data_IF_580584762901
#
_entry.id   IF_580584762901
#
_cell.length_a   1.000
_cell.length_b   1.000
_cell.length_c   1.000
_cell.angle_alpha   90.00
_cell.angle_beta   90.00
_cell.angle_gamma   90.00
#
_symmetry.space_group_name_H-M   'P 1'
#
loop_
_entity.id
_entity.type
_entity.pdbx_description
1 polymer ?
#
# COMPACT_ATOMS: atom_id res chain seq x y z
N UNK A 1 -1.63 -10.17 29.00
CA UNK A 1 -1.86 -11.26 28.81
C UNK A 1 -2.55 -10.76 27.27
N UNK A 2 -3.81 -9.89 27.44
CA UNK A 2 -4.69 -10.17 26.29
C UNK A 2 -3.75 -9.29 25.43
N UNK A 3 -3.27 -8.59 25.25
CA UNK A 3 -2.45 -7.85 24.43
C UNK A 3 -1.25 -8.58 23.71
N UNK A 4 -0.50 -9.37 24.60
CA UNK A 4 0.32 -10.69 23.44
C UNK A 4 -0.09 -11.10 22.80
N UNK A 5 -1.35 -11.89 23.10
CA UNK A 5 -2.35 -12.71 21.86
C UNK A 5 -2.34 -12.04 20.96
N UNK A 6 -3.27 -10.66 20.83
CA UNK A 6 -3.69 -9.40 19.98
C UNK A 6 -2.41 -9.58 18.86
N UNK A 7 -0.91 -9.35 19.90
CA UNK A 7 -0.35 -9.32 18.50
C UNK A 7 0.40 -10.30 17.45
N UNK A 8 0.75 -11.66 19.01
CA UNK A 8 0.80 -12.75 17.91
C UNK A 8 -0.49 -13.22 16.64
N UNK A 9 -1.32 -12.80 16.77
CA UNK A 9 -2.55 -13.07 15.57
C UNK A 9 -2.43 -11.97 14.75
N UNK A 10 -2.14 -10.58 14.89
CA UNK A 10 -1.53 -9.69 13.79
C UNK A 10 -0.61 -10.03 13.00
N UNK A 11 0.74 -10.72 13.92
CA UNK A 11 1.48 -11.30 13.38
C UNK A 11 1.62 -12.49 11.96
N UNK A 12 0.77 -12.96 12.48
CA UNK A 12 0.26 -14.58 11.79
C UNK A 12 -0.11 -13.94 10.35
N UNK A 13 -1.32 -12.55 10.45
CA UNK A 13 -1.94 -12.27 9.21
C UNK A 13 -0.91 -12.04 8.74
N UNK A 14 0.42 -10.49 9.46
CA UNK A 14 1.07 -9.78 8.48
C UNK A 14 1.76 -10.95 7.88
N UNK A 15 2.54 -12.20 8.08
CA UNK A 15 3.35 -13.51 7.81
C UNK A 15 2.01 -13.74 6.58
N UNK A 16 0.93 -14.54 6.68
CA UNK A 16 -0.19 -14.33 5.47
C UNK A 16 -0.12 -13.72 4.32
N UNK A 17 -0.45 -12.26 4.39
CA UNK A 17 -0.36 -11.31 3.46
C UNK A 17 0.65 -10.54 2.49
N UNK A 18 1.97 -11.36 3.66
CA UNK A 18 3.33 -10.98 2.80
C UNK A 18 3.68 -12.02 1.60
N UNK A 19 3.14 -13.32 2.37
CA UNK A 19 3.47 -14.45 0.91
C UNK A 19 2.50 -14.06 -0.17
N UNK A 20 1.40 -13.43 0.00
CA UNK A 20 0.43 -13.81 -0.67
C UNK A 20 0.56 -12.37 -1.96
N UNK A 21 1.60 -11.49 -1.38
CA UNK A 21 1.85 -10.41 -2.00
C UNK A 21 3.07 -11.13 -2.15
N UNK A 22 3.81 -11.86 -2.31
CA UNK A 22 4.79 -12.34 -2.62
C UNK A 22 4.99 -13.31 -4.12
N UNK A 23 4.01 -14.17 -3.58
CA UNK A 23 3.31 -15.36 -4.66
C UNK A 23 2.56 -13.91 -5.70
N UNK A 24 1.95 -13.14 -5.91
CA UNK A 24 1.45 -11.90 -6.64
C UNK A 24 3.00 -11.47 -7.49
N UNK A 25 3.46 -11.20 -6.99
CA UNK A 25 5.08 -10.89 -7.63
C UNK A 25 5.79 -11.97 -8.45
N UNK A 26 5.82 -13.14 -7.83
CA UNK A 26 6.43 -14.27 -8.83
C UNK A 26 5.66 -14.79 -9.75
N UNK A 27 4.01 -14.56 -9.79
CA UNK A 27 3.10 -14.81 -11.02
C UNK A 27 3.38 -13.71 -11.88
N UNK A 28 3.87 -12.03 -11.77
CA UNK A 28 3.90 -11.23 -12.42
C UNK A 28 5.13 -11.73 -13.30
N UNK A 29 6.23 -12.37 -12.57
CA UNK A 29 7.69 -12.80 -12.90
C UNK A 29 7.74 -13.79 -14.13
N UNK A 30 6.79 -14.40 -14.41
CA UNK A 30 6.31 -15.55 -15.02
C UNK A 30 5.81 -15.39 -16.29
N UNK A 31 5.55 -13.67 -16.83
CA UNK A 31 5.39 -13.49 -18.09
C UNK A 31 6.62 -12.04 -18.69
N UNK A 32 6.67 -12.40 -19.80
CA UNK A 32 7.67 -11.63 -20.72
C UNK A 32 7.52 -9.48 -20.75
N UNK A 33 7.41 -9.40 -19.73
CA UNK A 33 7.29 -8.00 -19.31
C UNK A 33 7.76 -7.35 -20.07
N UNK A 34 8.97 -7.42 -20.15
CA UNK A 34 9.67 -6.44 -21.73
C UNK A 34 8.47 -5.95 -22.86
N UNK A 35 8.09 -7.70 -23.29
CA UNK A 35 7.10 -7.39 -24.41
C UNK A 35 6.24 -6.47 -24.32
N UNK A 36 5.53 -6.67 -22.87
CA UNK A 36 4.05 -6.63 -22.77
C UNK A 36 4.09 -5.14 -22.87
N UNK A 37 5.38 -4.69 -22.13
CA UNK A 37 6.01 -3.34 -22.37
C UNK A 37 5.48 -2.61 -23.83
N UNK A 38 6.65 -3.19 -24.37
CA UNK A 38 7.05 -2.99 -25.59
C UNK A 38 6.03 -2.70 -26.62
N UNK A 39 4.35 -3.35 -26.45
CA UNK A 39 3.08 -3.87 -27.20
C UNK A 39 2.33 -2.76 -26.50
N UNK A 40 2.74 -2.01 -25.39
CA UNK A 40 1.78 -0.92 -24.66
C UNK A 40 1.22 0.06 -25.41
N UNK A 41 -0.40 -0.29 -25.31
CA UNK A 41 -1.26 1.06 -26.14
C UNK A 41 -1.95 1.40 -25.22
N UNK A 42 -1.83 2.88 -24.93
CA UNK A 42 -2.84 3.59 -23.88
C UNK A 42 -4.41 3.61 -24.43
N UNK A 43 -4.47 3.77 -25.69
CA UNK A 43 -6.12 3.54 -26.26
C UNK A 43 -6.36 2.93 -26.55
N UNK A 44 -5.62 1.67 -26.59
CA UNK A 44 -6.00 0.26 -26.72
C UNK A 44 -7.18 -0.60 -25.54
N UNK A 45 -7.53 -2.09 -25.35
CA UNK A 45 -8.04 -2.99 -24.39
C UNK A 45 -6.56 -3.83 -23.86
N UNK A 46 -6.21 -3.86 -23.17
CA UNK A 46 -5.14 -4.84 -22.19
C UNK A 46 -5.19 -6.18 -23.29
N UNK A 47 -3.86 -6.56 -23.60
CA UNK A 47 -3.86 -8.08 -23.93
C UNK A 47 -3.71 -9.01 -23.05
N UNK A 48 -3.91 -10.46 -23.39
CA UNK A 48 -4.42 -11.22 -22.54
C UNK A 48 -3.64 -11.50 -21.61
N UNK A 49 -2.13 -11.64 -21.47
CA UNK A 49 -0.94 -11.22 -20.90
C UNK A 49 -0.97 -10.23 -19.72
N UNK A 50 -1.14 -9.34 -20.31
CA UNK A 50 -1.28 -8.05 -19.63
C UNK A 50 -2.41 -7.80 -19.00
N UNK A 51 -3.57 -8.34 -18.86
CA UNK A 51 -4.77 -8.56 -18.01
C UNK A 51 -4.53 -9.42 -16.72
N UNK A 52 -3.50 -10.61 -17.19
CA UNK A 52 -3.15 -11.49 -16.05
C UNK A 52 -1.68 -10.60 -15.33
N UNK A 53 -1.27 -10.19 -15.44
CA UNK A 53 0.07 -8.91 -14.72
C UNK A 53 -0.65 -8.16 -14.05
N UNK A 54 -1.99 -7.34 -14.90
CA UNK A 54 -3.09 -6.41 -14.29
C UNK A 54 -3.58 -7.23 -12.93
N UNK A 55 -4.18 -8.13 -12.97
CA UNK A 55 -4.62 -9.04 -12.31
C UNK A 55 -3.50 -9.04 -10.79
N UNK A 56 -2.52 -9.53 -11.01
CA UNK A 56 -1.10 -9.97 -9.43
C UNK A 56 -1.33 -8.82 -9.27
N UNK A 57 -0.75 -7.59 -10.02
CA UNK A 57 -0.90 -6.10 -9.37
C UNK A 57 -1.88 -5.70 -8.69
N UNK A 58 -2.77 -5.70 -8.85
CA UNK A 58 -4.32 -5.19 -8.47
C UNK A 58 -4.34 -6.38 -7.17
N UNK A 59 -4.08 -7.52 -6.94
CA UNK A 59 -3.99 -8.18 -5.52
C UNK A 59 -2.50 -7.44 -4.85
N UNK A 60 -1.57 -7.29 -5.32
CA UNK A 60 -0.58 -6.45 -4.56
C UNK A 60 -1.53 -5.45 -3.85
N UNK A 61 -1.88 -4.26 -4.99
CA UNK A 61 -2.52 -3.32 -4.43
C UNK A 61 -3.43 -3.51 -3.06
N UNK A 62 -4.09 -4.11 -3.34
CA UNK A 62 -5.27 -4.39 -2.36
C UNK A 62 -4.86 -4.95 -0.99
N UNK A 63 -4.13 -5.81 -0.82
CA UNK A 63 -3.29 -6.87 0.44
C UNK A 63 -2.26 -5.68 0.60
N UNK A 64 -1.68 -4.66 -0.02
CA UNK A 64 -0.72 -3.58 0.74
C UNK A 64 -1.52 -2.49 1.29
N UNK A 65 -2.87 -2.10 1.00
CA UNK A 65 -3.71 -1.05 1.88
C UNK A 65 -4.15 -1.77 3.08
N UNK A 66 -4.37 -3.35 2.89
CA UNK A 66 -4.18 -4.14 4.45
C UNK A 66 -3.47 -4.03 4.89
N UNK A 67 -2.26 -4.32 4.65
CA UNK A 67 -0.98 -3.94 5.32
C UNK A 67 -0.82 -2.56 6.46
N UNK A 68 -1.61 -1.39 5.66
CA UNK A 68 -1.57 0.06 6.58
C UNK A 68 -2.61 -0.50 7.45
N UNK A 69 -4.17 -0.59 6.75
CA UNK A 69 -4.92 -0.65 7.89
C UNK A 69 -4.39 -1.54 9.32
N UNK A 70 -3.41 -2.71 9.19
CA UNK A 70 -3.23 -3.41 10.13
C UNK A 70 -1.69 -3.32 10.52
N UNK A 71 -1.23 -2.41 10.57
CA UNK A 71 -0.31 -0.90 10.85
C UNK A 71 -1.13 -0.34 11.63
N UNK A 72 -1.68 0.51 11.88
CA UNK A 72 -2.58 1.48 11.97
C UNK A 72 -3.33 1.00 13.63
N UNK A 73 -3.85 -0.68 13.33
CA UNK A 73 -4.47 -1.11 14.42
C UNK A 73 -3.88 -2.03 15.59
N UNK A 74 -2.05 -2.22 15.35
CA UNK A 74 -1.30 -2.51 16.07
C UNK A 74 -0.70 -1.34 17.11
N UNK A 75 -0.53 -0.49 16.17
CA UNK A 75 -0.57 1.24 16.73
C UNK A 75 -1.51 1.47 17.86
N UNK A 76 -3.03 0.98 17.57
CA UNK A 76 -4.20 1.52 18.32
C UNK A 76 -4.01 0.48 19.27
N UNK A 77 -3.23 -0.58 19.51
CA UNK A 77 -3.23 -1.65 20.62
C UNK A 77 -2.07 -1.51 21.30
N UNK A 78 -1.12 -0.91 20.87
CA UNK A 78 0.44 -0.58 21.52
C UNK A 78 0.19 0.99 22.03
N UNK A 79 -0.14 1.75 21.65
CA UNK A 79 -0.49 2.79 22.14
C UNK A 79 -1.86 3.32 23.08
N UNK A 80 -2.92 2.07 23.57
CA UNK A 80 -4.08 1.93 24.50
C UNK A 80 -4.71 3.02 23.81
N UNK A 81 -5.05 3.49 22.70
CA UNK A 81 -5.89 4.42 22.67
C UNK A 81 -7.41 3.70 21.83
N UNK A 82 -7.33 2.28 22.19
CA UNK A 82 -8.46 1.54 22.06
C UNK A 82 -9.50 1.87 21.33
N UNK A 83 -9.49 2.74 19.72
CA UNK A 83 -10.53 3.18 19.06
C UNK A 83 -10.87 1.41 18.75
N UNK A 84 -12.68 1.63 18.29
CA UNK A 84 -13.21 0.40 17.65
C UNK A 84 -12.18 -0.03 15.97
N UNK A 85 -12.45 -0.95 16.24
CA UNK A 85 -11.75 -1.72 14.58
C UNK A 85 -12.01 -1.12 13.62
N UNK A 86 -13.45 -0.97 13.36
CA UNK A 86 -14.23 -0.33 12.40
C UNK A 86 -14.33 0.80 11.89
N UNK A 87 -13.02 1.57 13.57
CA UNK A 87 -13.44 3.23 13.10
C UNK A 87 -11.87 3.98 12.79
N UNK A 88 -11.13 2.76 12.56
CA UNK A 88 -9.41 3.15 12.45
C UNK A 88 -9.35 3.41 11.06
N UNK A 89 -9.13 4.35 10.27
CA UNK A 89 -8.91 5.00 9.37
C UNK A 89 -7.79 4.97 9.24
N UNK A 90 -6.47 4.24 9.09
CA UNK A 90 -5.01 4.56 8.98
C UNK A 90 -4.85 6.28 8.90
N UNK A 91 -4.97 6.50 7.67
CA UNK A 91 -4.58 7.97 7.45
C UNK A 91 -4.74 9.60 8.55
N UNK A 92 -6.03 9.02 8.82
CA UNK A 92 -6.41 9.93 9.70
C UNK A 92 -6.33 9.39 11.49
N UNK A 93 -6.06 8.28 11.34
CA UNK A 93 -5.68 7.84 12.93
C UNK A 93 -4.21 8.20 13.19
N UNK A 94 -2.85 8.03 11.90
CA UNK A 94 -1.52 9.03 11.96
C UNK A 94 -1.76 10.13 11.85
N UNK A 95 -2.34 11.00 11.56
CA UNK A 95 -2.40 12.54 11.18
C UNK A 95 -3.00 13.06 13.08
N UNK A 96 -3.65 12.27 13.48
CA UNK A 96 -4.39 12.74 14.97
C UNK A 96 -3.34 12.28 15.98
N UNK A 97 -2.45 11.20 15.32
CA UNK A 97 -1.30 11.24 16.39
C UNK A 97 0.35 11.78 16.24
N UNK A 98 0.11 12.23 15.14
CA UNK A 98 0.94 13.09 14.84
C UNK A 98 1.41 15.10 14.94
N UNK A 99 -0.12 14.76 15.66
CA UNK A 99 -0.08 16.47 16.09
C UNK A 99 -0.16 16.34 17.34
N UNK A 100 -0.57 17.81 18.30
CA UNK A 100 -0.98 18.32 19.77
C UNK A 100 0.37 17.83 20.65
N UNK A 101 0.42 18.12 22.06
CA UNK A 101 1.23 17.91 23.27
C UNK A 101 1.63 16.57 23.03
N UNK A 102 0.98 15.63 22.69
CA UNK A 102 1.49 13.89 22.84
C UNK A 102 1.79 13.69 21.40
N UNK A 103 2.28 14.19 20.61
CA UNK A 103 1.95 13.87 19.14
C UNK A 103 3.40 12.85 19.39
N UNK A 104 3.16 11.65 18.32
CA UNK A 104 4.02 10.62 18.32
C UNK A 104 5.16 10.27 17.04
N UNK A 105 6.20 10.68 17.55
CA UNK A 105 7.36 10.41 16.12
C UNK A 105 7.30 9.77 14.91
N UNK A 106 6.60 8.23 15.65
CA UNK A 106 6.51 7.40 14.61
C UNK A 106 5.28 7.53 13.93
N UNK A 107 4.38 8.29 14.49
CA UNK A 107 2.82 8.13 13.73
C UNK A 107 3.11 9.30 12.54
N UNK A 108 4.05 10.97 12.72
CA UNK A 108 4.25 11.78 12.40
C UNK A 108 5.38 11.03 11.36
N UNK A 109 6.39 10.47 11.30
CA UNK A 109 6.88 9.46 10.40
C UNK A 109 6.02 8.93 9.25
N UNK A 110 5.23 7.96 9.83
CA UNK A 110 4.53 7.70 8.86
C UNK A 110 3.39 8.35 8.13
N UNK A 111 2.51 9.15 8.90
CA UNK A 111 1.56 10.83 8.43
C UNK A 111 2.37 11.00 7.24
N UNK A 112 3.90 11.59 7.60
CA UNK A 112 4.52 12.49 6.01
C UNK A 112 4.52 11.55 5.06
N UNK A 113 4.63 10.39 5.29
CA UNK A 113 4.62 9.13 4.12
C UNK A 113 3.44 9.03 3.45
N UNK A 114 2.15 9.27 4.20
CA UNK A 114 0.95 8.88 3.82
C UNK A 114 1.04 10.24 2.59
N UNK A 115 1.03 11.62 2.95
CA UNK A 115 0.95 12.57 2.32
C UNK A 115 2.53 12.78 1.56
N UNK A 116 2.67 12.73 1.10
CA UNK A 116 4.05 12.84 0.11
C UNK A 116 3.72 13.04 -1.08
N UNK A 117 3.72 14.15 -1.35
CA UNK A 117 3.62 14.59 -2.67
C UNK A 117 4.34 13.99 -3.50
N UNK A 118 3.08 13.92 -4.98
CA UNK A 118 3.74 13.00 -6.09
C UNK A 118 4.98 13.52 -6.88
N UNK A 119 6.13 13.26 -6.49
CA UNK A 119 7.39 13.72 -7.43
C UNK A 119 8.17 12.54 -7.91
N UNK A 120 8.22 12.49 -9.25
CA UNK A 120 8.81 11.24 -10.15
C UNK A 120 9.74 12.18 -10.85
N UNK A 121 10.51 12.68 -10.68
CA UNK A 121 11.24 13.92 -11.31
C UNK A 121 12.97 13.33 -10.71
N UNK A 122 13.30 12.48 -9.47
CA UNK A 122 14.29 11.72 -9.09
C UNK A 122 14.46 10.74 -9.98
N UNK A 123 15.51 11.00 -10.89
CA UNK A 123 15.99 9.92 -11.68
C UNK A 123 16.57 8.09 -11.47
N UNK A 124 17.31 8.80 -10.15
CA UNK A 124 18.35 7.91 -9.47
C UNK A 124 17.80 7.03 -8.17
N UNK A 125 16.38 7.34 -7.89
CA UNK A 125 16.27 6.63 -6.81
C UNK A 125 14.59 6.45 -6.43
N UNK A 126 14.37 6.36 -5.15
CA UNK A 126 13.01 6.05 -4.69
C UNK A 126 12.18 7.08 -5.30
N UNK A 127 10.41 6.90 -5.55
CA UNK A 127 9.78 7.29 -5.72
C UNK A 127 8.91 8.36 -4.98
N UNK A 128 8.68 9.64 -4.69
CA UNK A 128 8.12 10.26 -3.51
C UNK A 128 6.43 9.65 -3.97
N UNK A 129 5.46 10.14 -3.26
CA UNK A 129 3.95 10.40 -3.29
C UNK A 129 3.53 8.55 -3.58
N UNK A 130 4.39 7.65 -3.36
CA UNK A 130 4.01 6.26 -3.89
C UNK A 130 2.13 6.23 -3.19
N UNK A 131 2.27 6.06 -1.87
CA UNK A 131 0.92 6.10 -0.90
C UNK A 131 -0.15 6.36 -1.56
N UNK A 132 0.25 8.13 -1.55
CA UNK A 132 -0.90 8.75 -2.00
C UNK A 132 -1.71 8.47 -3.59
N UNK A 133 -0.49 8.03 -5.12
CA UNK A 133 -0.83 7.83 -6.28
C UNK A 133 -1.51 6.13 -5.90
N UNK A 134 -0.64 5.07 -5.29
CA UNK A 134 -1.78 4.12 -5.23
C UNK A 134 -3.75 3.85 -4.68
N UNK A 135 -3.23 5.04 -3.72
CA UNK A 135 -5.02 5.53 -3.23
C UNK A 135 -5.63 5.94 -4.36
N UNK A 136 -5.45 6.87 -4.94
CA UNK A 136 -5.98 7.46 -5.61
C UNK A 136 -6.85 6.47 -6.76
N UNK A 137 -5.57 5.78 -7.20
CA UNK A 137 -5.79 4.51 -8.17
C UNK A 137 -6.89 3.26 -7.55
N UNK A 138 -6.77 3.33 -6.24
CA UNK A 138 -7.64 2.13 -5.99
C UNK A 138 -9.03 2.73 -5.24
N UNK A 139 -8.83 3.93 -5.08
CA UNK A 139 -9.97 4.54 -4.58
C UNK A 139 -11.12 4.74 -6.01
N UNK A 140 -10.60 5.03 -7.13
CA UNK A 140 -10.40 5.27 -8.67
C UNK A 140 -11.40 3.97 -9.31
N UNK A 141 -10.78 2.89 -8.95
CA UNK A 141 -11.63 1.29 -9.09
C UNK A 141 -12.49 1.05 -8.51
N UNK A 142 -12.73 1.38 -7.06
CA UNK A 142 -14.00 1.24 -6.66
C UNK A 142 -15.07 2.01 -6.69
N UNK A 143 -14.91 3.28 -7.51
CA UNK A 143 -15.91 4.31 -7.41
C UNK A 143 -16.30 4.78 -8.55
N UNK A 144 -15.47 4.43 -10.07
CA UNK A 144 -15.54 5.43 -11.38
C UNK A 144 -15.57 3.99 -12.45
N UNK A 145 -14.35 3.31 -12.46
CA UNK A 145 -13.86 2.07 -13.47
C UNK A 145 -12.84 1.71 -13.23
N UNK A 146 -12.44 0.41 -13.85
CA UNK A 146 -11.43 0.06 -13.94
C UNK A 146 -9.90 0.74 -14.97
N UNK A 147 -8.65 1.04 -13.43
CA UNK A 147 -8.27 1.97 -13.94
C UNK A 147 -7.46 1.14 -16.00
N UNK A 148 -7.38 0.09 -15.67
CA UNK A 148 -7.13 -0.18 -17.33
C UNK A 148 -8.10 -0.45 -18.77
N UNK A 149 -9.26 0.38 -18.25
CA UNK A 149 -9.63 0.99 -19.58
C UNK A 149 -9.91 2.49 -19.87
N UNK A 150 -9.26 2.57 -21.26
CA UNK A 150 -9.44 4.00 -21.25
C UNK A 150 -10.51 4.39 -21.53
N UNK A 151 -11.12 5.44 -21.17
CA UNK A 151 -12.72 6.34 -20.67
C UNK A 151 -12.48 7.51 -20.81
N UNK A 152 -13.72 7.83 -21.80
CA UNK A 152 -13.91 9.16 -22.09
C UNK A 152 -15.42 9.34 -21.21
N UNK A 153 -15.45 9.69 -20.01
CA UNK A 153 -16.66 10.05 -19.37
C UNK A 153 -17.00 11.11 -19.37
N UNK A 154 -18.26 12.14 -19.10
CA UNK A 154 -18.68 13.34 -19.28
C UNK A 154 -17.94 14.04 -17.70
N UNK A 155 -17.66 12.90 -17.32
CA UNK A 155 -16.81 13.49 -15.73
C UNK A 155 -15.06 13.64 -15.85
N UNK A 156 -14.40 12.80 -16.44
CA UNK A 156 -13.27 12.56 -16.82
C UNK A 156 -12.51 11.91 -17.88
N UNK A 157 -11.32 12.01 -18.15
CA UNK A 157 -10.84 11.00 -19.23
C UNK A 157 -10.03 10.06 -18.74
N UNK A 158 -9.94 9.16 -18.67
CA UNK A 158 -9.36 8.10 -18.15
C UNK A 158 -8.08 7.70 -19.03
N UNK A 159 -6.83 7.36 -19.02
CA UNK A 159 -6.02 7.04 -20.23
C UNK A 159 -5.41 6.02 -19.58
N UNK A 160 -4.94 4.57 -19.81
CA UNK A 160 -4.42 3.67 -19.25
C UNK A 160 -2.75 3.95 -19.29
N UNK A 161 -2.20 3.75 -18.34
CA UNK A 161 -0.87 4.01 -17.42
C UNK A 161 -0.14 2.67 -17.91
N UNK A 162 1.40 2.48 -18.27
CA UNK A 162 2.42 1.33 -18.59
C UNK A 162 2.30 0.47 -17.67
N UNK A 163 1.85 -0.38 -17.15
CA UNK A 163 2.20 -1.77 -15.72
C UNK A 163 3.63 -1.25 -14.79
N UNK A 164 4.41 -1.09 -15.89
CA UNK A 164 5.47 -1.14 -15.20
C UNK A 164 5.63 0.37 -13.94
N UNK A 165 4.65 1.28 -14.63
CA UNK A 165 5.31 2.53 -13.49
C UNK A 165 4.55 2.31 -11.67
N UNK A 166 3.61 1.52 -12.38
CA UNK A 166 2.38 0.91 -11.12
C UNK A 166 2.97 0.19 -10.25
N UNK A 167 3.56 -0.97 -10.90
CA UNK A 167 4.70 -1.98 -10.53
C UNK A 167 5.53 -1.85 -9.80
N UNK A 168 6.47 -0.60 -9.87
CA UNK A 168 7.33 -0.35 -9.23
C UNK A 168 6.97 0.73 -8.00
N UNK A 169 5.70 1.30 -7.80
CA UNK A 169 5.52 2.18 -6.91
C UNK A 169 4.72 1.51 -5.47
N UNK A 170 4.42 0.19 -6.70
CA UNK A 170 3.74 -1.15 -5.29
C UNK A 170 5.05 -1.63 -4.56
N UNK A 171 6.25 -1.91 -5.35
CA UNK A 171 7.12 -2.72 -4.79
C UNK A 171 7.64 -1.51 -3.45
N UNK A 172 7.96 -0.41 -3.98
CA UNK A 172 8.21 0.80 -3.12
C UNK A 172 7.60 0.94 -1.94
N UNK A 173 5.81 1.02 -2.21
CA UNK A 173 4.94 1.21 -1.22
C UNK A 173 5.09 -0.14 -0.25
N UNK A 174 4.89 -1.18 -0.42
CA UNK A 174 4.83 -2.32 0.30
C UNK A 174 5.80 -2.34 0.88
N UNK A 175 7.16 -2.36 0.30
CA UNK A 175 8.23 -2.27 1.16
C UNK A 175 8.68 -1.29 2.18
N UNK A 176 7.64 -0.01 2.34
CA UNK A 176 7.57 1.47 3.05
C UNK A 176 6.42 0.48 4.41
N UNK A 177 5.44 -0.07 4.01
CA UNK A 177 4.51 -0.45 5.08
C UNK A 177 4.96 -1.75 5.62
N UNK A 178 6.26 -2.14 4.85
CA UNK A 178 6.96 -3.53 5.97
C UNK A 178 7.87 -2.86 6.74
N UNK A 179 8.66 -2.04 6.32
CA UNK A 179 9.70 -1.16 7.49
C UNK A 179 9.35 -0.79 8.12
N UNK A 180 7.74 -0.18 8.33
CA UNK A 180 6.39 0.57 9.49
C UNK A 180 6.24 -0.68 10.42
N UNK A 181 5.69 -1.82 10.12
CA UNK A 181 5.68 -2.97 10.98
C UNK A 181 6.88 -3.30 11.21
N UNK A 182 7.69 -3.82 10.75
CA UNK A 182 9.14 -4.43 11.51
C UNK A 182 9.59 -2.98 12.39
N UNK A 183 9.51 -2.16 12.69
CA UNK A 183 9.90 -0.71 13.68
C UNK A 183 9.14 -0.92 14.55
N UNK A 184 7.86 -0.75 13.94
CA UNK A 184 6.66 -0.73 15.28
C UNK A 184 7.42 -2.18 16.15
N UNK A 185 6.78 -3.70 15.66
CA UNK A 185 6.91 -4.41 15.89
C UNK A 185 8.48 -4.79 17.18
N UNK A 186 9.40 -4.71 16.29
CA UNK A 186 10.80 -4.28 17.35
C UNK A 186 10.73 -3.69 18.40
N UNK A 187 10.47 -2.75 18.25
CA UNK A 187 9.69 -1.23 19.85
C UNK A 187 8.87 -2.28 20.77
N UNK A 188 7.70 -3.15 20.38
CA UNK A 188 7.00 -3.58 20.64
C UNK A 188 7.93 -5.07 21.68
N UNK A 189 8.68 -5.84 20.93
CA UNK A 189 9.70 -6.65 21.62
C UNK A 189 10.19 -6.04 22.93
N UNK A 190 11.14 -4.74 22.46
CA UNK A 190 11.91 -4.41 23.04
C UNK A 190 11.20 -4.56 24.65
N UNK A 191 9.98 -3.36 24.63
CA UNK A 191 9.47 -3.29 25.65
C UNK A 191 8.44 -4.35 26.67
N UNK A 192 8.32 -5.32 25.64
CA UNK A 192 8.11 -6.59 26.55
C UNK A 192 9.02 -7.29 27.17
N UNK A 193 10.52 -7.64 26.31
CA UNK A 193 11.59 -7.88 27.40
C UNK A 193 12.24 -7.32 28.39
N UNK A 194 11.73 -5.95 29.04
CA UNK A 194 11.94 -5.06 29.50
C UNK A 194 11.05 -5.07 31.06
#
# INVERSE_FOLDING_TARGET
>A
MRNCLAYFDKRKNIKDLDRKIKFSFEKILEYNLKNIYSTFNPMEVAVKDEVKVIYYMENILFITSILWDLLAQICNIYWEEYIAYDKIYYKSFFNNRAQGKSARPFAKKVFDYLTEDNDVSNINGKWNGNHSYLKDMRDSMTHRSSQNITSLTNFELNMRVPFIYILKRLIEDYNQVFLFLNEILNDIEKNFDS
#
